data_IF_246877840713
#
_entry.id   IF_246877840713
#
_cell.length_a   1.000
_cell.length_b   1.000
_cell.length_c   1.000
_cell.angle_alpha   90.00
_cell.angle_beta   90.00
_cell.angle_gamma   90.00
#
_symmetry.space_group_name_H-M   'P 1'
#
loop_
_entity.id
_entity.type
_entity.pdbx_description
1 polymer ?
#
# COMPACT_ATOMS: atom_id res chain seq x y z
N UNK A 1 3.25 -12.02 19.68
CA UNK A 1 3.50 -10.87 20.69
C UNK A 1 5.19 -10.27 20.15
N UNK A 2 6.23 -11.33 20.38
CA UNK A 2 7.06 -10.12 19.11
C UNK A 2 7.19 -9.69 18.33
N UNK A 3 6.04 -9.63 17.68
CA UNK A 3 5.42 -7.79 16.84
C UNK A 3 5.30 -6.72 17.63
N UNK A 4 5.42 -6.53 19.17
CA UNK A 4 5.31 -5.14 19.16
C UNK A 4 6.35 -4.62 19.47
N UNK A 5 7.58 -5.40 20.14
CA UNK A 5 9.20 -5.41 19.87
C UNK A 5 9.76 -5.12 18.79
N UNK A 6 9.12 -5.82 17.41
CA UNK A 6 9.51 -5.92 16.37
C UNK A 6 9.42 -4.34 15.41
N UNK A 7 8.52 -3.77 16.25
CA UNK A 7 7.55 -2.35 15.62
C UNK A 7 6.29 -2.55 14.48
N UNK A 8 6.32 -3.60 14.96
CA UNK A 8 5.09 -4.11 13.97
C UNK A 8 3.41 -3.78 14.53
N UNK A 9 3.24 -3.66 15.53
CA UNK A 9 1.60 -3.34 16.30
C UNK A 9 2.38 -1.71 17.22
N UNK A 10 1.49 -1.06 17.40
CA UNK A 10 1.04 -0.07 18.54
C UNK A 10 0.63 -0.95 19.63
N UNK A 11 0.94 -0.55 21.26
CA UNK A 11 -0.30 -1.19 22.08
C UNK A 11 -1.48 -0.65 21.68
N UNK A 12 -1.98 0.31 20.91
CA UNK A 12 -3.40 0.51 20.74
C UNK A 12 -4.19 -0.49 19.62
N UNK A 13 -3.38 -1.16 19.15
CA UNK A 13 -3.65 -2.22 18.10
C UNK A 13 -3.72 -3.79 18.51
N UNK A 14 -3.14 -4.03 19.86
CA UNK A 14 -3.33 -4.91 20.40
C UNK A 14 -4.23 -4.81 21.97
N UNK A 15 -4.82 -6.32 21.11
CA UNK A 15 -5.90 -6.95 22.27
C UNK A 15 -5.56 -6.47 23.89
N UNK A 16 -5.87 -6.55 25.15
CA UNK A 16 -6.03 -6.40 26.55
C UNK A 16 -4.66 -7.30 26.47
N UNK A 17 -5.06 -8.05 27.12
CA UNK A 17 -3.91 -9.69 26.87
C UNK A 17 -2.54 -9.59 26.18
N UNK A 18 -2.90 -9.59 24.56
CA UNK A 18 -1.52 -8.96 24.13
C UNK A 18 -0.91 -7.72 24.40
N UNK A 19 -1.58 -6.65 25.12
CA UNK A 19 -0.93 -5.51 25.48
C UNK A 19 0.02 -5.65 26.65
N UNK A 20 -0.71 -6.56 27.31
CA UNK A 20 0.09 -7.25 29.02
C UNK A 20 1.17 -7.55 28.58
N UNK A 21 0.84 -9.00 28.17
CA UNK A 21 2.43 -9.50 27.37
C UNK A 21 3.19 -8.39 26.54
N UNK A 22 3.15 -7.90 25.73
CA UNK A 22 4.01 -6.91 24.86
C UNK A 22 4.64 -5.80 26.06
N UNK A 23 3.74 -5.26 27.05
CA UNK A 23 4.37 -4.29 28.52
C UNK A 23 5.05 -4.96 29.19
N UNK A 24 5.13 -6.38 29.42
CA UNK A 24 5.60 -7.58 29.62
C UNK A 24 6.94 -7.89 29.56
N UNK A 25 7.10 -7.97 27.70
CA UNK A 25 8.59 -8.59 27.22
C UNK A 25 9.09 -7.07 27.09
N UNK A 26 8.71 -5.94 27.35
CA UNK A 26 9.24 -4.86 27.02
C UNK A 26 10.24 -4.36 28.56
N UNK A 27 9.45 -4.44 29.52
CA UNK A 27 9.58 -4.58 30.97
C UNK A 27 10.66 -5.29 31.35
N UNK A 28 10.65 -7.06 31.11
CA UNK A 28 11.69 -7.95 31.15
C UNK A 28 13.05 -7.36 30.41
N UNK A 29 12.74 -7.23 29.72
CA UNK A 29 13.77 -6.63 28.25
C UNK A 29 14.80 -5.79 28.79
N UNK A 30 14.29 -4.56 29.73
CA UNK A 30 15.04 -3.56 30.49
C UNK A 30 15.96 -4.31 31.49
N UNK A 31 17.05 -3.94 31.99
CA UNK A 31 17.66 -3.51 32.70
C UNK A 31 17.15 -2.92 34.14
N UNK A 32 18.02 -3.35 35.68
CA UNK A 32 17.03 -2.57 36.50
C UNK A 32 17.04 -1.47 36.73
N UNK A 33 18.58 -0.83 36.00
CA UNK A 33 18.86 0.46 35.88
C UNK A 33 19.26 1.24 34.40
N UNK A 34 18.22 1.92 33.25
CA UNK A 34 19.29 2.35 32.28
C UNK A 34 19.11 3.83 32.34
N UNK A 35 20.02 4.16 31.49
CA UNK A 35 19.46 5.89 30.80
C UNK A 35 18.77 5.73 30.30
N UNK A 36 17.77 6.96 29.80
CA UNK A 36 16.67 7.15 28.83
C UNK A 36 17.22 6.70 27.75
N UNK A 37 18.01 7.55 27.23
CA UNK A 37 18.52 7.47 25.68
C UNK A 37 19.12 5.98 25.19
N UNK A 38 19.51 4.92 26.57
CA UNK A 38 20.42 4.05 25.62
C UNK A 38 18.94 2.98 25.57
N UNK A 39 17.92 3.03 26.13
CA UNK A 39 16.62 2.22 25.79
C UNK A 39 16.34 2.37 24.59
N UNK A 40 16.42 3.38 23.52
CA UNK A 40 16.29 3.57 22.06
C UNK A 40 17.25 2.12 21.59
N UNK A 41 18.29 1.81 21.82
CA UNK A 41 19.13 1.02 21.29
C UNK A 41 18.75 -0.77 21.95
N UNK A 42 18.06 -0.99 23.10
CA UNK A 42 17.62 -2.57 23.14
C UNK A 42 15.98 -2.62 22.38
N UNK A 43 15.85 -1.72 22.03
CA UNK A 43 14.41 -1.83 20.83
C UNK A 43 14.44 -1.34 19.70
N UNK A 44 15.42 -1.42 19.19
CA UNK A 44 16.14 -0.63 17.54
C UNK A 44 14.86 -0.54 16.41
N UNK A 45 14.30 -1.46 16.29
CA UNK A 45 13.05 -1.81 15.54
C UNK A 45 11.46 -1.17 16.34
N UNK A 46 12.12 -0.33 17.38
CA UNK A 46 10.42 0.07 17.89
C UNK A 46 10.64 1.81 17.38
N UNK A 47 9.63 2.90 17.16
CA UNK A 47 9.67 4.32 16.87
C UNK A 47 10.06 4.83 18.31
N UNK A 48 10.23 5.94 18.57
CA UNK A 48 10.43 6.53 19.48
C UNK A 48 9.00 6.91 20.27
N UNK A 49 8.22 6.73 19.74
CA UNK A 49 6.88 7.25 20.19
C UNK A 49 6.13 5.96 20.75
N UNK A 50 6.96 4.68 20.68
CA UNK A 50 6.56 3.51 20.87
C UNK A 50 6.81 3.11 22.31
N UNK A 51 8.55 3.45 21.94
CA UNK A 51 9.12 3.10 23.61
C UNK A 51 8.92 4.16 24.33
N UNK A 52 8.75 5.10 23.98
CA UNK A 52 8.52 6.57 25.46
C UNK A 52 6.97 6.08 25.73
N UNK A 53 5.91 5.53 25.03
CA UNK A 53 4.32 5.19 25.28
C UNK A 53 4.32 4.04 25.99
N UNK A 54 5.09 3.23 26.20
CA UNK A 54 5.73 1.79 27.07
C UNK A 54 6.23 2.37 28.47
N UNK A 55 6.95 3.22 28.11
CA UNK A 55 7.81 3.73 29.56
C UNK A 55 6.62 4.80 29.82
N UNK A 56 5.52 5.55 29.95
CA UNK A 56 5.05 6.32 30.90
C UNK A 56 3.88 4.96 30.70
N UNK A 57 3.58 4.29 30.34
CA UNK A 57 2.45 3.62 30.94
C UNK A 57 2.77 2.68 32.24
N UNK A 58 3.98 2.39 32.22
CA UNK A 58 4.89 1.48 33.22
C UNK A 58 4.95 2.45 34.49
N UNK A 59 5.56 3.79 33.89
CA UNK A 59 5.26 4.71 35.07
C UNK A 59 4.65 5.67 35.94
N UNK A 60 3.68 5.85 34.77
CA UNK A 60 2.13 6.25 35.50
C UNK A 60 1.52 4.65 36.72
N UNK A 61 2.03 3.96 36.78
CA UNK A 61 1.67 2.27 36.99
C UNK A 61 2.32 2.48 38.52
N UNK A 62 3.30 3.19 38.69
CA UNK A 62 4.57 2.66 39.65
C UNK A 62 5.40 1.63 39.58
N UNK A 63 5.27 0.83 38.06
CA UNK A 63 5.92 -0.43 37.67
C UNK A 63 7.47 0.28 37.44
N UNK A 64 7.56 1.46 36.73
CA UNK A 64 8.75 1.82 36.39
C UNK A 64 8.90 3.44 37.22
N UNK A 65 10.14 3.88 36.85
CA UNK A 65 10.58 5.16 37.94
C UNK A 65 11.34 5.68 36.55
N UNK A 66 11.23 7.33 36.60
CA UNK A 66 12.07 7.94 35.26
C UNK A 66 12.55 9.03 36.62
N UNK A 67 13.48 8.78 37.53
CA UNK A 67 14.32 10.16 37.87
C UNK A 67 15.29 10.11 37.13
N UNK A 68 15.68 11.77 36.63
CA UNK A 68 16.78 12.53 36.17
C UNK A 68 17.45 11.92 35.03
N UNK A 69 16.99 11.59 34.13
CA UNK A 69 16.78 10.68 32.66
C UNK A 69 17.10 8.99 32.84
N UNK A 70 17.27 8.45 34.14
CA UNK A 70 17.17 7.42 34.15
C UNK A 70 15.78 6.41 34.02
N UNK A 71 15.90 5.49 33.71
CA UNK A 71 14.58 4.47 33.75
C UNK A 71 14.57 3.47 34.94
N UNK A 72 14.19 3.34 36.07
CA UNK A 72 14.41 1.95 36.65
C UNK A 72 13.55 1.23 37.51
N UNK A 73 13.51 0.01 37.80
CA UNK A 73 12.41 -0.59 37.77
C UNK A 73 12.38 -0.72 39.33
N UNK A 74 10.93 -0.66 39.99
CA UNK A 74 10.56 -0.65 40.99
C UNK A 74 10.59 -1.89 41.91
N UNK A 75 10.34 -1.94 42.91
CA UNK A 75 10.35 -3.41 43.96
C UNK A 75 8.90 -4.31 43.28
N UNK A 76 7.77 -3.30 43.10
CA UNK A 76 6.56 -4.12 42.39
C UNK A 76 6.96 -4.55 40.92
N UNK A 77 7.86 -3.91 39.91
CA UNK A 77 8.28 -4.68 38.82
C UNK A 77 9.18 -5.76 39.20
N UNK A 78 9.95 -5.69 40.23
CA UNK A 78 10.58 -7.49 40.31
C UNK A 78 9.83 -8.29 40.85
N UNK A 79 8.97 -8.16 41.97
CA UNK A 79 7.27 -8.72 42.08
C UNK A 79 6.96 -9.21 40.34
N UNK A 80 6.54 -8.86 39.85
CA UNK A 80 5.54 -8.58 38.18
C UNK A 80 6.82 -9.76 37.06
N UNK A 81 7.92 -9.46 37.55
CA UNK A 81 9.07 -10.30 36.46
C UNK A 81 8.71 -11.67 37.13
N UNK A 82 8.43 -12.07 38.30
CA UNK A 82 8.31 -13.04 38.99
C UNK A 82 7.00 -13.77 38.85
N UNK A 83 6.14 -13.26 38.47
CA UNK A 83 4.62 -13.93 38.28
C UNK A 83 4.00 -13.59 37.10
N UNK A 84 4.26 -12.61 36.42
CA UNK A 84 3.87 -11.98 35.03
C UNK A 84 3.14 -10.74 35.66
N UNK A 85 2.76 -9.70 34.29
CA UNK A 85 1.91 -9.08 34.22
C UNK A 85 0.33 -9.15 34.33
N UNK A 86 -0.39 -8.66 34.90
CA UNK A 86 -1.65 -8.03 34.94
C UNK A 86 -2.25 -7.37 34.90
N UNK A 87 -3.78 -7.19 34.75
CA UNK A 87 -4.49 -5.81 34.56
C UNK A 87 -4.25 -5.03 36.20
N UNK A 88 -4.30 -5.85 37.10
CA UNK A 88 -4.38 -5.54 38.62
C UNK A 88 -3.19 -5.00 38.94
N UNK A 89 -2.44 -4.91 38.29
CA UNK A 89 -1.18 -4.16 38.41
C UNK A 89 -1.62 -2.62 38.25
N UNK A 90 -2.46 -2.29 37.34
CA UNK A 90 -2.80 -0.87 36.70
C UNK A 90 -3.51 -0.68 37.73
N UNK A 91 -4.54 -1.07 38.79
CA UNK A 91 -5.30 -0.47 39.58
C UNK A 91 -5.25 0.93 40.06
N UNK A 92 -3.95 0.98 40.22
CA UNK A 92 -3.61 2.72 40.95
C UNK A 92 -3.59 3.19 39.82
N UNK A 93 -3.42 3.01 38.93
CA UNK A 93 -2.51 3.80 37.74
C UNK A 93 -3.83 4.71 36.96
N UNK A 94 -3.73 5.77 36.62
CA UNK A 94 -4.38 7.27 36.22
C UNK A 94 -5.71 6.50 35.59
N UNK A 95 -7.21 6.95 35.43
CA UNK A 95 -8.33 6.07 34.90
C UNK A 95 -7.98 6.14 33.41
N UNK A 96 -7.27 6.86 32.39
CA UNK A 96 -6.55 6.56 31.04
C UNK A 96 -6.14 5.86 31.09
N UNK A 97 -5.10 4.91 31.80
CA UNK A 97 -4.17 4.05 31.78
C UNK A 97 -5.11 2.80 32.06
N UNK A 98 -5.76 2.63 32.93
CA UNK A 98 -6.86 1.91 32.89
C UNK A 98 -7.39 1.04 31.92
N UNK A 99 -8.21 2.16 31.54
CA UNK A 99 -9.22 2.00 30.58
C UNK A 99 -8.32 2.04 29.13
N UNK A 100 -7.01 2.23 29.31
CA UNK A 100 -6.56 1.98 27.86
C UNK A 100 -5.95 0.62 27.62
N UNK A 101 -5.74 -0.16 28.46
CA UNK A 101 -5.53 -1.58 29.15
C UNK A 101 -6.29 -2.44 28.78
N UNK A 102 -7.27 -2.04 28.97
CA UNK A 102 -8.92 -3.23 29.10
C UNK A 102 -9.49 -2.74 27.69
N UNK A 103 -8.94 -1.89 27.14
CA UNK A 103 -9.65 -1.02 25.69
C UNK A 103 -9.49 -2.16 24.64
N UNK A 104 -10.52 -3.11 23.72
CA UNK A 104 -10.13 -3.81 22.68
C UNK A 104 -9.17 -3.11 21.91
N UNK A 105 -7.82 -3.61 21.17
CA UNK A 105 -7.63 -3.24 19.89
C UNK A 105 -8.42 -3.11 18.73
N UNK A 106 -8.18 -1.88 18.10
CA UNK A 106 -8.64 -0.98 17.39
C UNK A 106 -7.35 -1.30 16.08
N UNK A 107 -7.43 -2.48 15.02
CA UNK A 107 -6.64 -2.62 13.84
C UNK A 107 -7.41 -1.77 13.39
N UNK A 108 -6.78 -1.10 12.08
CA UNK A 108 -7.41 -0.11 11.51
C UNK A 108 -7.03 -0.26 10.27
N UNK A 109 -6.90 -1.67 9.76
CA UNK A 109 -6.61 -1.81 8.60
C UNK A 109 -7.91 -1.70 7.84
N UNK A 110 -7.94 -1.02 6.10
CA UNK A 110 -8.92 -1.38 5.16
C UNK A 110 -8.32 -2.09 4.78
N UNK A 111 -9.29 -3.40 4.18
CA UNK A 111 -8.82 -4.03 2.85
C UNK A 111 -9.03 -3.42 1.73
N UNK A 112 -7.72 -3.99 0.86
CA UNK A 112 -7.65 -3.12 -0.03
C UNK A 112 -7.73 -4.24 -1.69
N UNK A 113 -7.69 -5.47 -1.30
CA UNK A 113 -8.05 -6.63 -2.77
C UNK A 113 -7.05 -7.25 -2.23
N UNK A 114 -6.22 -8.85 -3.33
CA UNK A 114 -5.72 -9.62 -3.42
C UNK A 114 -4.86 -9.51 -3.84
N UNK A 115 -3.13 -9.82 -3.77
CA UNK A 115 -2.63 -9.70 -4.55
C UNK A 115 -2.34 -10.91 -5.98
N UNK A 116 -2.37 -10.89 -6.76
CA UNK A 116 -2.67 -11.26 -8.06
C UNK A 116 -1.43 -12.40 -8.05
N UNK A 117 -0.69 -12.32 -7.94
CA UNK A 117 0.17 -12.86 -7.70
C UNK A 117 0.92 -14.35 -6.89
N UNK A 118 0.53 -14.12 -5.34
CA UNK A 118 0.53 -14.85 -3.99
C UNK A 118 -0.73 -14.89 -3.77
N UNK A 119 -2.40 -14.57 -4.32
CA UNK A 119 -3.41 -15.15 -3.60
C UNK A 119 -3.64 -14.30 -2.26
N UNK A 120 -2.98 -13.84 -1.31
CA UNK A 120 -3.10 -13.16 -0.71
C UNK A 120 -3.14 -12.07 0.11
N UNK A 121 -3.80 -11.41 0.93
CA UNK A 121 -4.84 -10.38 1.43
C UNK A 121 -3.90 -9.22 2.03
N UNK A 122 -4.82 -8.10 0.83
CA UNK A 122 -3.73 -6.81 1.28
C UNK A 122 -4.67 -5.84 1.97
N UNK A 123 -3.84 -5.12 2.79
CA UNK A 123 -4.61 -4.04 3.64
C UNK A 123 -3.80 -3.19 3.31
N UNK A 124 -4.43 -1.85 3.61
CA UNK A 124 -3.63 -0.74 4.32
C UNK A 124 -3.93 -0.22 6.07
N UNK A 125 -2.93 0.00 6.51
CA UNK A 125 -2.83 0.53 7.57
C UNK A 125 -2.80 1.93 8.12
N UNK A 126 -4.12 2.80 8.23
CA UNK A 126 -4.26 4.01 8.22
C UNK A 126 -3.58 5.04 9.52
N UNK A 127 -2.73 3.99 10.37
CA UNK A 127 -1.68 4.81 11.13
C UNK A 127 -0.33 5.08 10.96
N UNK A 128 -0.28 4.11 10.22
CA UNK A 128 1.22 3.62 9.34
C UNK A 128 1.55 4.15 8.44
N UNK A 129 0.02 4.18 7.41
CA UNK A 129 0.29 4.84 5.92
C UNK A 129 0.88 3.42 5.71
N UNK A 130 0.99 2.65 5.70
CA UNK A 130 1.59 1.60 4.53
C UNK A 130 0.71 0.19 4.74
N UNK A 131 0.94 -0.61 3.87
CA UNK A 131 0.23 -2.08 3.34
C UNK A 131 1.37 -2.96 4.03
N UNK A 132 -0.10 -4.19 4.02
CA UNK A 132 0.75 -5.09 4.97
C UNK A 132 -0.26 -6.47 3.56
N UNK A 133 0.84 -7.49 3.84
CA UNK A 133 0.24 -8.73 3.22
C UNK A 133 0.37 -9.53 4.01
N UNK A 134 -1.18 -10.40 4.44
CA UNK A 134 -1.56 -11.41 4.96
C UNK A 134 -2.08 -12.76 4.52
N UNK A 135 -1.08 -13.91 5.04
CA UNK A 135 -2.05 -15.28 4.55
C UNK A 135 -3.48 -15.34 4.65
N UNK A 136 -3.62 -16.40 4.41
CA UNK A 136 -5.06 -16.65 4.31
C UNK A 136 -5.76 -16.76 5.48
N UNK A 137 -4.71 -17.74 6.55
CA UNK A 137 -4.83 -17.87 7.96
C UNK A 137 -4.89 -16.28 8.74
N UNK A 138 -4.75 -15.21 8.04
CA UNK A 138 -4.51 -14.20 8.87
C UNK A 138 -3.67 -13.34 9.27
N UNK A 139 -2.17 -14.27 9.16
CA UNK A 139 -0.44 -13.99 9.67
C UNK A 139 -0.28 -12.83 8.69
N UNK A 140 0.89 -12.20 9.27
CA UNK A 140 0.97 -11.09 8.79
C UNK A 140 2.38 -11.73 7.60
N UNK A 141 2.50 -11.88 6.54
CA UNK A 141 3.88 -11.76 5.82
C UNK A 141 4.52 -10.56 5.57
N UNK A 142 4.53 -9.90 5.10
CA UNK A 142 5.24 -8.42 5.27
C UNK A 142 4.54 -7.22 5.00
N UNK A 143 5.21 -5.68 5.19
CA UNK A 143 4.99 -4.32 4.91
C UNK A 143 6.02 -4.07 4.06
N UNK A 144 5.17 -3.22 3.19
CA UNK A 144 5.41 -2.05 2.04
C UNK A 144 4.61 -0.91 2.00
N UNK A 145 5.49 -0.07 1.39
CA UNK A 145 5.21 0.93 0.80
C UNK A 145 4.22 1.61 -0.42
N UNK A 146 4.76 0.57 -1.50
CA UNK A 146 4.31 1.06 -2.55
C UNK A 146 3.74 -0.26 -3.46
N UNK A 147 2.37 -0.10 -3.68
CA UNK A 147 1.77 -0.82 -3.79
C UNK A 147 1.55 -1.38 -5.45
N UNK A 148 1.73 -2.10 -6.63
CA UNK A 148 1.34 -2.07 -7.64
C UNK A 148 0.06 -2.12 -8.40
N UNK A 149 -0.58 -1.50 -9.33
CA UNK A 149 -1.59 -1.47 -9.77
C UNK A 149 -1.86 -2.02 -11.75
N UNK A 150 -2.21 -3.20 -11.91
CA UNK A 150 -2.67 -3.66 -13.32
C UNK A 150 -3.54 -3.68 -13.19
N UNK A 151 -4.35 -2.94 -15.13
CA UNK A 151 -5.54 -2.63 -15.00
C UNK A 151 -5.77 -2.79 -16.34
N UNK A 152 -6.66 -3.84 -17.08
CA UNK A 152 -6.92 -4.67 -17.99
C UNK A 152 -8.00 -3.76 -18.13
N UNK A 153 -8.04 -3.03 -19.81
CA UNK A 153 -8.94 -2.38 -20.57
C UNK A 153 -9.79 -3.28 -21.44
N UNK A 154 -10.68 -3.24 -22.28
CA UNK A 154 -11.04 -3.92 -23.13
C UNK A 154 -12.28 -2.51 -23.99
N UNK A 155 -11.42 -2.26 -24.89
CA UNK A 155 -11.76 -0.90 -25.83
C UNK A 155 -12.26 -1.79 -27.36
N UNK A 156 -13.73 -1.53 -27.19
CA UNK A 156 -14.53 -1.60 -28.55
C UNK A 156 -14.84 -0.62 -28.87
N UNK A 157 -14.62 0.05 -30.24
CA UNK A 157 -15.32 0.95 -31.17
C UNK A 157 -16.61 0.18 -31.85
N UNK A 158 -17.55 1.14 -32.23
CA UNK A 158 -18.86 0.91 -32.93
C UNK A 158 -18.88 1.67 -34.31
N UNK A 159 -19.86 1.27 -35.00
CA UNK A 159 -19.82 1.43 -36.21
C UNK A 159 -18.66 0.94 -37.75
N UNK A 160 -18.77 1.82 -38.64
CA UNK A 160 -18.13 1.30 -39.76
C UNK A 160 -16.42 0.84 -39.96
N UNK A 161 -16.12 1.08 -38.30
CA UNK A 161 -14.33 0.61 -38.16
C UNK A 161 -14.91 -0.22 -36.48
N UNK A 162 -14.37 -1.74 -36.47
CA UNK A 162 -14.79 -2.43 -35.21
C UNK A 162 -13.38 -2.56 -34.90
N UNK A 163 -12.82 -1.76 -33.80
CA UNK A 163 -11.43 -2.29 -32.98
C UNK A 163 -12.15 -2.75 -32.04
N UNK A 164 -11.35 -3.98 -31.80
CA UNK A 164 -11.44 -4.65 -30.45
C UNK A 164 -10.05 -4.57 -30.12
N UNK A 165 -9.31 -4.35 -29.09
CA UNK A 165 -8.04 -4.08 -28.41
C UNK A 165 -8.46 -4.42 -26.96
N UNK A 166 -7.14 -4.74 -26.18
CA UNK A 166 -7.20 -5.41 -24.86
C UNK A 166 -5.99 -4.11 -24.64
N UNK A 167 -6.13 -3.78 -23.74
CA UNK A 167 -4.97 -2.98 -22.96
C UNK A 167 -4.80 -3.33 -21.64
N UNK A 168 -3.56 -3.37 -21.28
CA UNK A 168 -3.25 -3.64 -19.80
C UNK A 168 -2.40 -2.09 -19.78
N UNK A 169 -2.70 -2.05 -18.43
CA UNK A 169 -1.86 -0.08 -17.93
C UNK A 169 -1.42 -0.38 -16.44
N UNK A 170 -0.43 -0.09 -16.45
CA UNK A 170 0.44 -0.19 -14.73
C UNK A 170 0.72 1.16 -14.38
N UNK A 171 0.30 0.76 -12.85
CA UNK A 171 0.74 2.02 -12.48
C UNK A 171 0.93 1.92 -10.80
N UNK A 172 1.83 2.24 -9.92
CA UNK A 172 2.27 2.14 -8.68
C UNK A 172 1.73 3.52 -7.85
N UNK A 173 1.69 2.83 -6.64
CA UNK A 173 0.77 4.14 -5.38
C UNK A 173 1.49 3.72 -4.37
N UNK A 174 2.26 5.02 -3.71
CA UNK A 174 2.57 4.85 -2.47
C UNK A 174 2.12 5.51 -1.42
N UNK A 175 1.93 4.69 -0.54
CA UNK A 175 1.47 4.79 0.92
C UNK A 175 -0.12 4.83 0.65
N UNK A 176 -0.78 5.24 -0.46
CA UNK A 176 -1.56 6.08 -0.86
C UNK A 176 -2.94 5.28 0.06
N UNK A 177 -4.11 6.24 0.69
CA UNK A 177 -5.24 5.72 1.42
C UNK A 177 -5.90 4.99 -0.07
N UNK A 178 -6.85 3.97 0.65
CA UNK A 178 -7.81 3.18 -0.43
C UNK A 178 -8.47 3.58 -1.27
N UNK A 179 -9.19 4.71 -0.86
CA UNK A 179 -10.53 5.94 -1.75
C UNK A 179 -9.89 6.83 -2.48
N UNK A 180 -8.12 6.85 -2.69
CA UNK A 180 -7.39 7.44 -3.92
C UNK A 180 -6.88 6.91 -4.95
N UNK A 181 -6.91 5.48 -4.60
CA UNK A 181 -6.63 4.48 -5.76
C UNK A 181 -7.44 4.55 -6.82
N UNK A 182 -8.77 4.88 -7.12
CA UNK A 182 -9.35 4.42 -8.07
C UNK A 182 -9.18 5.69 -9.01
N UNK A 183 -8.74 7.16 -8.11
CA UNK A 183 -8.57 8.05 -8.84
C UNK A 183 -7.60 7.92 -10.22
N UNK A 184 -6.28 6.88 -9.68
CA UNK A 184 -5.35 6.68 -10.24
C UNK A 184 -5.53 5.73 -11.76
N UNK A 185 -6.64 4.80 -11.21
CA UNK A 185 -7.37 3.76 -11.85
C UNK A 185 -7.74 4.26 -13.69
N UNK A 186 -8.61 5.49 -12.94
CA UNK A 186 -9.48 6.66 -13.75
C UNK A 186 -8.35 6.57 -14.59
N UNK A 187 -7.23 8.08 -13.80
CA UNK A 187 -6.50 8.18 -15.20
C UNK A 187 -5.44 7.27 -15.40
N UNK A 188 -5.73 6.34 -15.58
CA UNK A 188 -4.58 5.00 -16.54
C UNK A 188 -5.93 4.68 -17.30
N UNK A 189 -7.20 4.26 -16.76
CA UNK A 189 -8.17 4.47 -18.22
C UNK A 189 -8.40 5.35 -19.05
N UNK A 190 -7.95 7.09 -18.73
CA UNK A 190 -7.80 8.06 -19.40
C UNK A 190 -6.61 7.72 -20.52
N UNK A 191 -5.64 7.43 -19.87
CA UNK A 191 -4.22 7.73 -20.51
C UNK A 191 -4.27 6.24 -21.49
N UNK A 192 -4.68 5.08 -21.83
CA UNK A 192 -5.03 3.82 -22.21
C UNK A 192 -6.09 4.63 -23.86
N UNK A 193 -6.97 5.37 -23.27
CA UNK A 193 -7.91 6.17 -24.90
C UNK A 193 -7.24 6.86 -25.13
N UNK A 194 -6.02 7.65 -24.69
CA UNK A 194 -5.91 8.51 -25.31
C UNK A 194 -4.33 8.05 -26.15
N UNK A 195 -3.89 7.27 -25.68
CA UNK A 195 -2.98 6.07 -26.54
C UNK A 195 -3.59 5.26 -27.87
N UNK A 196 -4.98 5.12 -27.55
CA UNK A 196 -5.21 4.33 -29.01
C UNK A 196 -5.91 5.12 -29.58
N UNK A 197 -6.93 6.50 -29.18
CA UNK A 197 -6.97 7.84 -30.15
C UNK A 197 -6.04 8.14 -31.19
N UNK A 198 -4.81 8.46 -30.37
CA UNK A 198 -3.56 8.76 -31.35
C UNK A 198 -3.01 7.32 -32.44
N UNK A 199 -2.77 6.26 -31.14
CA UNK A 199 -2.37 5.17 -32.61
C UNK A 199 -2.87 4.77 -33.70
N UNK A 200 -4.16 4.78 -33.55
CA UNK A 200 -5.11 4.08 -34.39
C UNK A 200 -6.08 5.12 -35.41
N UNK A 201 -6.03 6.68 -34.63
CA UNK A 201 -6.77 7.61 -35.57
C UNK A 201 -8.20 7.40 -35.62
N UNK A 202 -8.70 6.62 -34.42
CA UNK A 202 -10.36 6.27 -34.26
C UNK A 202 -10.70 7.75 -33.62
N UNK A 203 -11.96 8.24 -33.49
CA UNK A 203 -12.51 8.36 -32.70
C UNK A 203 -13.25 7.25 -31.52
N UNK A 204 -12.52 7.75 -30.02
CA UNK A 204 -13.77 6.74 -29.55
C UNK A 204 -14.37 7.16 -28.91
N UNK A 205 -15.63 7.26 -29.24
CA UNK A 205 -16.84 7.28 -29.02
C UNK A 205 -17.50 6.75 -27.98
N UNK A 206 -17.31 5.56 -27.96
CA UNK A 206 -17.76 4.59 -26.72
C UNK A 206 -16.91 3.97 -25.71
N UNK A 207 -17.69 2.75 -24.96
CA UNK A 207 -16.71 2.55 -23.49
C UNK A 207 -15.49 2.09 -23.52
N UNK A 208 -14.73 2.10 -22.58
CA UNK A 208 -13.66 1.75 -22.06
C UNK A 208 -14.63 0.83 -20.93
N UNK A 209 -14.77 -0.72 -20.98
CA UNK A 209 -14.90 -1.58 -19.84
C UNK A 209 -13.59 -2.08 -19.43
N UNK A 210 -13.50 -1.97 -18.14
CA UNK A 210 -12.46 -1.99 -16.69
C UNK A 210 -12.97 -3.66 -17.19
N UNK A 211 -11.86 -4.51 -17.61
CA UNK A 211 -11.98 -5.67 -18.05
C UNK A 211 -11.77 -6.61 -15.95
N UNK A 212 -10.76 -6.01 -15.42
CA UNK A 212 -10.03 -6.10 -14.55
C UNK A 212 -9.07 -5.18 -13.71
N UNK A 213 -8.90 -4.96 -12.56
CA UNK A 213 -7.45 -4.34 -11.69
C UNK A 213 -7.50 -5.51 -10.95
N UNK A 214 -6.08 -5.24 -10.86
CA UNK A 214 -4.94 -6.63 -10.01
C UNK A 214 -4.00 -5.38 -9.39
N UNK A 215 -3.95 -6.48 -7.83
CA UNK A 215 -3.14 -5.44 -6.43
C UNK A 215 -1.44 -6.43 -6.84
N UNK A 216 -0.89 -5.86 -6.22
CA UNK A 216 0.94 -5.99 -6.89
C UNK A 216 1.93 -5.48 -5.26
N UNK A 217 2.05 -6.75 -4.75
CA UNK A 217 2.62 -6.27 -3.03
C UNK A 217 3.87 -6.22 -3.20
N UNK A 218 4.73 -6.59 -4.60
CA UNK A 218 6.56 -6.66 -4.68
C UNK A 218 6.62 -6.12 -6.09
N UNK A 219 7.76 -5.86 -6.53
CA UNK A 219 8.42 -5.62 -8.10
C UNK A 219 8.54 -7.08 -8.32
N UNK A 220 7.47 -7.59 -8.65
CA UNK A 220 7.79 -8.95 -9.29
C UNK A 220 7.58 -9.14 -11.22
N UNK A 221 7.47 -9.95 -11.54
CA UNK A 221 6.80 -10.28 -12.93
C UNK A 221 5.20 -10.57 -12.74
N UNK A 222 4.80 -10.07 -13.93
CA UNK A 222 3.09 -9.96 -13.69
C UNK A 222 2.62 -10.90 -15.21
N UNK A 223 1.53 -11.71 -14.65
CA UNK A 223 1.08 -12.47 -15.67
C UNK A 223 0.15 -12.45 -16.15
N UNK A 224 -0.67 -11.69 -17.44
CA UNK A 224 -1.89 -11.45 -18.33
C UNK A 224 -1.67 -12.39 -19.28
N UNK A 225 -3.11 -13.41 -19.14
CA UNK A 225 -3.18 -14.66 -20.27
C UNK A 225 -1.72 -15.20 -20.09
N UNK A 226 -1.05 -15.47 -21.45
CA UNK A 226 -0.17 -15.83 -21.37
C UNK A 226 1.43 -14.92 -21.19
N UNK A 227 1.00 -13.87 -21.58
CA UNK A 227 2.36 -12.95 -21.26
C UNK A 227 2.57 -12.12 -19.95
N UNK A 228 4.26 -12.52 -19.63
CA UNK A 228 4.72 -12.04 -18.11
C UNK A 228 5.44 -11.06 -18.77
N UNK A 229 4.87 -9.65 -17.49
CA UNK A 229 5.67 -8.49 -17.93
C UNK A 229 6.42 -8.28 -16.45
N UNK A 230 8.16 -8.52 -16.76
CA UNK A 230 8.67 -7.93 -15.42
C UNK A 230 8.90 -6.24 -14.91
N UNK A 231 8.39 -6.22 -14.36
CA UNK A 231 8.22 -4.71 -13.53
C UNK A 231 9.39 -4.19 -13.36
N UNK A 232 10.35 -3.33 -13.93
CA UNK A 232 11.61 -2.50 -13.66
C UNK A 232 11.24 -0.93 -12.47
N UNK A 233 12.40 -1.15 -11.87
CA UNK A 233 12.52 -0.17 -11.34
C UNK A 233 12.56 1.56 -11.75
N UNK A 234 12.45 1.43 -12.83
CA UNK A 234 11.97 2.57 -14.21
C UNK A 234 10.65 3.19 -14.32
N UNK A 235 9.91 1.52 -14.82
CA UNK A 235 8.41 1.35 -14.38
C UNK A 235 7.56 1.71 -13.07
N UNK A 236 8.54 1.58 -12.49
CA UNK A 236 8.42 1.94 -10.80
C UNK A 236 8.17 3.94 -10.18
N UNK A 237 8.18 4.55 -11.48
CA UNK A 237 8.35 5.99 -11.30
C UNK A 237 6.96 6.23 -12.23
N UNK A 238 6.79 6.09 -13.46
CA UNK A 238 6.08 6.53 -14.27
C UNK A 238 4.76 5.53 -14.80
N UNK A 239 3.62 5.81 -14.93
CA UNK A 239 2.77 5.18 -15.86
C UNK A 239 2.95 4.60 -17.42
N UNK A 240 2.19 3.55 -17.24
CA UNK A 240 3.18 2.70 -18.92
C UNK A 240 1.91 1.81 -19.47
N UNK A 241 1.14 1.88 -20.78
CA UNK A 241 0.76 1.39 -21.27
C UNK A 241 1.19 0.16 -22.23
N UNK A 242 0.88 -1.07 -22.11
CA UNK A 242 0.87 -1.79 -23.39
C UNK A 242 -0.30 -2.01 -24.18
N UNK A 243 -0.32 -2.23 -25.27
CA UNK A 243 -1.48 -2.52 -26.09
C UNK A 243 -1.07 -4.07 -27.27
N UNK A 244 -1.69 -4.98 -26.67
CA UNK A 244 -1.64 -5.91 -27.72
C UNK A 244 -3.16 -6.28 -27.93
N UNK A 245 -3.12 -6.52 -29.72
CA UNK A 245 -4.40 -6.30 -30.54
C UNK A 245 -3.94 -7.52 -31.36
N UNK A 246 -5.13 -8.33 -31.22
CA UNK A 246 -5.42 -9.57 -32.26
C UNK A 246 -5.98 -9.04 -33.50
N UNK A 247 -6.55 -8.23 -34.07
CA UNK A 247 -7.23 -8.07 -34.46
C UNK A 247 -8.04 -6.71 -35.06
N UNK A 248 -7.96 -6.19 -36.50
CA UNK A 248 -8.27 -4.32 -36.69
C UNK A 248 -8.79 -4.96 -38.08
N UNK A 249 -10.21 -4.79 -37.83
CA UNK A 249 -11.31 -4.93 -38.79
C UNK A 249 -11.58 -4.18 -39.25
N UNK A 250 -11.33 -4.21 -40.73
CA UNK A 250 -12.16 -2.85 -41.54
C UNK A 250 -13.21 -3.02 -42.20
N UNK A 251 -14.17 -2.85 -41.94
CA UNK A 251 -15.83 -3.24 -42.96
C UNK A 251 -16.05 -1.87 -43.51
N UNK A 252 -15.62 -1.64 -44.75
CA UNK A 252 -15.93 -0.66 -45.63
C UNK A 252 -16.64 -1.76 -46.57
N UNK A 253 -17.72 -1.05 -47.43
CA UNK A 253 -18.52 -0.89 -48.47
C UNK A 253 -17.15 -1.88 -49.40
N UNK A 254 -18.08 -2.83 -50.37
CA UNK A 254 -17.76 -3.65 -51.92
C UNK A 254 -16.53 -3.20 -52.70
N UNK A 255 -15.96 -2.11 -52.56
CA UNK A 255 -14.15 -1.65 -52.71
C UNK A 255 -13.77 -1.90 -52.04
N UNK A 256 -13.80 -2.60 -50.03
CA UNK A 256 -12.93 -3.06 -49.31
C UNK A 256 -12.68 -4.21 -49.39
N UNK A 257 -12.91 -4.87 -50.26
CA UNK A 257 -12.56 -6.41 -50.59
C UNK A 257 -10.92 -6.43 -51.09
N UNK A 258 -10.20 -5.36 -51.46
CA UNK A 258 -9.01 -5.62 -52.16
C UNK A 258 -8.12 -5.10 -50.62
N UNK A 259 -8.43 -4.81 -49.55
CA UNK A 259 -7.13 -4.44 -48.56
C UNK A 259 -7.23 -5.47 -47.62
N UNK A 260 -7.88 -6.05 -47.36
CA UNK A 260 -8.04 -7.71 -46.44
C UNK A 260 -6.97 -8.63 -46.54
N UNK A 261 -5.68 -8.01 -46.95
CA UNK A 261 -4.43 -8.99 -47.60
C UNK A 261 -3.37 -8.46 -46.62
N UNK A 262 -3.53 -8.55 -45.31
CA UNK A 262 -2.76 -9.53 -44.28
C UNK A 262 -3.40 -8.74 -42.59
N UNK A 263 -3.84 -9.87 -42.36
CA UNK A 263 -3.48 -10.53 -41.24
C UNK A 263 -2.26 -10.82 -41.00
N UNK A 264 -1.37 -9.97 -39.98
CA UNK A 264 -0.40 -10.80 -39.58
C UNK A 264 -1.37 -11.72 -38.38
N UNK A 265 -0.84 -12.80 -38.75
CA UNK A 265 -1.87 -13.96 -37.21
C UNK A 265 -0.65 -13.45 -36.25
N UNK A 266 0.46 -12.88 -36.09
CA UNK A 266 1.06 -12.25 -34.47
C UNK A 266 0.53 -10.94 -34.29
N UNK A 267 -0.15 -11.24 -32.75
CA UNK A 267 0.06 -10.24 -32.27
C UNK A 267 1.01 -9.26 -32.21
N UNK A 268 0.89 -8.07 -32.27
CA UNK A 268 2.32 -6.89 -32.29
C UNK A 268 1.78 -5.70 -31.03
N UNK A 269 3.00 -5.89 -30.46
CA UNK A 269 2.75 -5.09 -29.22
C UNK A 269 3.32 -3.66 -29.20
N UNK A 270 2.63 -2.59 -28.58
CA UNK A 270 3.14 -0.86 -28.66
C UNK A 270 3.51 -0.97 -26.93
N UNK A 271 4.73 -1.00 -26.75
CA UNK A 271 4.88 0.14 -25.15
C UNK A 271 5.01 1.45 -25.10
N UNK A 272 4.32 2.19 -24.68
CA UNK A 272 4.11 3.48 -24.66
C UNK A 272 3.87 4.16 -23.27
N UNK A 273 5.25 5.02 -22.62
CA UNK A 273 5.06 5.54 -21.46
C UNK A 273 4.83 7.00 -21.48
N UNK A 274 3.99 7.26 -20.47
CA UNK A 274 2.83 8.14 -20.15
C UNK A 274 3.65 9.67 -20.14
N UNK A 275 5.08 9.56 -19.86
CA UNK A 275 5.73 10.91 -19.80
C UNK A 275 5.97 11.47 -21.72
N UNK A 276 6.76 10.43 -21.98
CA UNK A 276 6.80 10.52 -23.03
C UNK A 276 5.97 10.90 -24.02
N UNK A 277 4.38 9.90 -24.30
CA UNK A 277 3.57 10.05 -24.86
C UNK A 277 3.30 11.75 -24.77
N UNK A 278 2.79 12.42 -23.51
CA UNK A 278 2.41 13.49 -23.64
C UNK A 278 3.40 14.95 -23.80
N UNK A 279 4.91 14.24 -23.59
CA UNK A 279 5.83 15.26 -24.23
C UNK A 279 5.48 14.95 -26.16
N UNK A 280 5.11 14.17 -26.36
CA UNK A 280 4.89 14.70 -28.35
C UNK A 280 3.54 15.02 -28.25
N UNK A 281 2.45 14.87 -27.17
CA UNK A 281 0.82 15.50 -27.58
C UNK A 281 0.80 16.17 -26.54
N UNK A 282 0.84 17.55 -26.08
CA UNK A 282 1.25 18.17 -25.23
C UNK A 282 -0.52 18.74 -24.83
N UNK A 283 -1.34 18.43 -25.93
CA UNK A 283 -2.76 18.80 -26.16
C UNK A 283 -3.48 17.74 -25.22
N UNK A 284 -2.80 16.73 -25.56
CA UNK A 284 -3.75 15.77 -24.22
C UNK A 284 -3.58 15.23 -22.99
N UNK A 285 -2.61 16.35 -22.81
CA UNK A 285 -2.15 15.97 -21.24
C UNK A 285 -3.00 16.40 -20.42
N UNK A 286 -3.57 15.47 -19.67
CA UNK A 286 -4.22 15.44 -18.53
C UNK A 286 -4.06 16.81 -17.55
N UNK A 287 -4.87 17.69 -16.90
CA UNK A 287 -4.47 18.85 -15.96
C UNK A 287 -3.91 17.51 -14.85
N UNK A 288 -2.51 17.14 -14.83
CA UNK A 288 -2.36 16.37 -13.59
C UNK A 288 -2.37 17.34 -12.27
N UNK A 289 -3.23 17.22 -11.12
CA UNK A 289 -3.22 17.88 -10.07
C UNK A 289 -1.92 18.03 -9.78
N UNK A 290 -1.29 19.23 -10.22
CA UNK A 290 0.29 19.52 -9.83
C UNK A 290 0.49 18.82 -8.35
N UNK A 291 1.85 18.30 -8.28
CA UNK A 291 1.92 17.45 -7.20
C UNK A 291 2.03 18.42 -5.78
N UNK A 292 0.88 17.71 -4.74
CA UNK A 292 1.08 18.04 -3.39
C UNK A 292 2.53 18.28 -3.26
N UNK A 293 3.46 19.18 -3.75
CA UNK A 293 4.88 19.64 -3.25
C UNK A 293 4.34 20.10 -2.17
N UNK A 294 4.66 19.56 -0.94
CA UNK A 294 4.63 20.13 -0.06
C UNK A 294 4.37 21.19 0.97
N UNK A 295 3.03 21.36 1.52
CA UNK A 295 2.65 21.89 3.00
C UNK A 295 4.34 21.75 3.53
N UNK A 296 5.16 22.91 3.29
CA UNK A 296 6.49 23.28 3.53
C UNK A 296 6.62 25.07 3.73
N UNK A 297 5.35 25.75 4.10
CA UNK A 297 5.85 26.81 4.42
C UNK A 297 4.40 27.65 5.11
N UNK A 298 4.06 27.09 6.20
CA UNK A 298 3.23 27.93 7.60
C UNK A 298 4.52 28.19 8.99
N UNK A 299 5.59 28.97 8.18
CA UNK A 299 6.04 29.82 9.32
C UNK A 299 4.95 30.46 10.25
N UNK A 300 4.65 30.52 11.49
CA UNK A 300 4.24 30.83 12.63
C UNK A 300 4.93 32.06 12.97
N UNK A 301 5.21 33.07 12.52
CA UNK A 301 5.50 34.07 13.36
C UNK A 301 4.77 34.12 14.83
#
# INVERSE_FOLDING_TARGET
>A
MREFLEGEYTLSELSPEEKLDALYEFLTSLPDRIERRKVYAIFPKMTKYQVDRAIRILDFSDILRTPYGFIEKTDKAKEIERRGLRAEDFSEAPAWIRRFIERKGVRREIYIGTDSITGYDIFYNYLRKDYTLRDLEGNLITRFKDLGLAVTFSIETEGHQILVCEICAWSFVRRMHPNNIDYVVDNLAKFAKDVVRVYFGIPIEQETIKAGLEYLSSETELTIGETSFKIDKVMWEEAKCEIEYSHMRYAYTTEGERLLTRAEETPRRITVLRSKFYAEHPTLSPIVPLRQKQASLISFR
#
